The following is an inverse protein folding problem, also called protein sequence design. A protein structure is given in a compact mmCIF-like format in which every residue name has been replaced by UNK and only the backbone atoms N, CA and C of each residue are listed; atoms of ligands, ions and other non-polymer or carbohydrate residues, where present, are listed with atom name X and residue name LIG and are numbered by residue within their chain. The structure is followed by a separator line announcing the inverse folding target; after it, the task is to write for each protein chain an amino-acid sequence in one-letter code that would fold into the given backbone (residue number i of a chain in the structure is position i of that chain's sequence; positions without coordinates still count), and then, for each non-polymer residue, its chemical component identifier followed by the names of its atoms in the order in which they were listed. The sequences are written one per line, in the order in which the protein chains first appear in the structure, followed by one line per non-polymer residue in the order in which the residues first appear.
data_IF_771973552520
#
_entry.id   IF_771973552520
#
_cell.length_a   1.000
_cell.length_b   1.000
_cell.length_c   1.000
_cell.angle_alpha   90.00
_cell.angle_beta   90.00
_cell.angle_gamma   90.00
#
_symmetry.space_group_name_H-M   'P 1'
#
loop_
_entity.id
_entity.type
_entity.pdbx_description
1 polymer ?
#
# COMPACT_ATOMS: atom_id res chain seq x y z
N UNK A 1 9.76 3.19 -19.88
CA UNK A 1 8.20 3.17 -19.81
C UNK A 1 8.27 3.10 -18.44
N UNK A 2 6.84 3.57 -17.45
CA UNK A 2 7.09 3.66 -16.13
C UNK A 2 6.05 2.55 -15.59
N UNK A 3 6.24 1.72 -14.78
CA UNK A 3 5.68 0.56 -13.86
C UNK A 3 5.48 0.82 -12.68
N UNK A 4 4.36 0.81 -11.96
CA UNK A 4 4.16 0.51 -10.39
C UNK A 4 4.48 -1.32 -9.87
N UNK A 5 5.61 -1.40 -9.07
CA UNK A 5 5.76 -2.70 -8.87
C UNK A 5 5.54 -2.49 -7.26
N UNK A 6 4.37 -3.57 -7.58
CA UNK A 6 3.55 -4.60 -6.08
C UNK A 6 4.37 -5.55 -5.56
N UNK A 7 4.66 -5.89 -4.09
CA UNK A 7 5.23 -6.90 -3.85
C UNK A 7 4.79 -7.92 -3.59
N UNK A 8 4.70 -8.81 -3.60
CA UNK A 8 3.63 -10.23 -3.02
C UNK A 8 2.24 -10.56 -3.60
N UNK A 9 2.27 -9.66 -4.43
CA UNK A 9 0.86 -9.79 -5.35
C UNK A 9 0.34 -10.99 -5.16
N UNK A 10 -0.88 -11.85 -4.70
CA UNK A 10 -1.12 -13.23 -5.32
C UNK A 10 -1.51 -13.52 -6.68
N UNK A 11 -2.24 -12.48 -7.10
CA UNK A 11 -3.02 -12.96 -8.22
C UNK A 11 -3.54 -11.75 -9.20
N UNK A 12 -3.87 -12.17 -10.41
CA UNK A 12 -3.77 -10.74 -11.37
C UNK A 12 -5.23 -9.60 -11.12
N UNK A 13 -6.14 -10.41 -9.96
CA UNK A 13 -7.57 -9.69 -9.93
C UNK A 13 -7.13 -8.81 -8.79
N UNK A 14 -6.44 -9.19 -7.97
CA UNK A 14 -5.64 -8.27 -6.21
C UNK A 14 -4.73 -7.13 -7.43
N UNK A 15 -3.42 -7.58 -8.58
CA UNK A 15 -3.24 -6.79 -9.28
C UNK A 15 -3.44 -5.54 -9.76
N UNK A 16 -4.91 -6.01 -10.99
CA UNK A 16 -5.83 -5.04 -11.23
C UNK A 16 -6.13 -3.99 -10.54
N UNK A 17 -6.84 -4.88 -8.70
CA UNK A 17 -7.37 -3.73 -8.20
C UNK A 17 -6.34 -2.55 -7.24
N UNK A 18 -5.50 -3.40 -6.94
CA UNK A 18 -4.73 -2.43 -6.88
C UNK A 18 -3.78 -1.07 -8.05
N UNK A 19 -3.55 -1.47 -9.17
CA UNK A 19 -3.11 -0.37 -10.52
C UNK A 19 -4.39 0.40 -10.47
N UNK A 20 -5.23 -0.14 -10.44
CA UNK A 20 -6.74 1.26 -10.82
C UNK A 20 -6.82 1.75 -9.40
N UNK A 21 -6.73 1.63 -8.07
CA UNK A 21 -6.48 2.16 -7.48
C UNK A 21 -5.29 3.26 -7.04
N UNK A 22 -4.27 2.70 -6.91
CA UNK A 22 -3.04 3.45 -7.34
C UNK A 22 -2.96 4.63 -8.35
N UNK A 23 -4.07 4.41 -9.73
CA UNK A 23 -3.74 5.40 -10.57
C UNK A 23 -4.88 6.31 -10.56
N UNK A 24 -5.66 6.51 -9.67
CA UNK A 24 -6.35 7.38 -9.45
C UNK A 24 -5.86 8.34 -8.20
N UNK A 25 -5.01 7.86 -7.34
CA UNK A 25 -4.30 9.02 -6.82
C UNK A 25 -2.91 9.82 -7.67
N UNK A 26 -2.50 9.50 -9.19
CA UNK A 26 -1.20 10.06 -9.86
C UNK A 26 -0.23 9.99 -9.07
N UNK A 27 -0.01 8.36 -8.54
CA UNK A 27 1.70 8.01 -8.50
C UNK A 27 2.61 7.99 -9.98
N UNK A 28 3.72 8.61 -9.91
CA UNK A 28 4.49 8.58 -10.82
C UNK A 28 5.12 7.04 -10.62
N UNK A 29 5.05 6.12 -12.04
CA UNK A 29 5.54 4.97 -11.91
C UNK A 29 6.70 4.82 -11.96
N UNK A 30 7.75 4.00 -11.38
CA UNK A 30 8.96 3.31 -11.34
C UNK A 30 9.27 3.14 -13.09
N UNK A 31 10.97 3.89 -13.66
CA UNK A 31 11.59 3.27 -14.94
C UNK A 31 11.64 1.80 -14.65
N UNK A 32 11.53 0.80 -15.80
CA UNK A 32 11.90 -0.18 -15.89
C UNK A 32 12.71 -0.62 -16.96
N UNK A 33 13.14 -1.66 -17.40
CA UNK A 33 13.87 -2.32 -18.70
C UNK A 33 13.27 -3.83 -17.97
N UNK A 34 12.87 -4.23 -19.75
CA UNK A 34 12.58 -5.82 -19.85
C UNK A 34 13.71 -6.76 -20.28
N UNK A 35 14.21 -7.44 -19.22
CA UNK A 35 15.33 -8.17 -19.51
C UNK A 35 14.83 -9.53 -20.08
N UNK A 36 14.04 -10.25 -20.06
CA UNK A 36 13.00 -11.13 -20.86
C UNK A 36 11.47 -11.27 -21.40
N UNK A 37 11.41 -11.24 -22.49
CA UNK A 37 9.76 -12.03 -22.98
C UNK A 37 9.27 -12.93 -23.00
N UNK A 38 8.56 -13.17 -21.94
CA UNK A 38 7.74 -14.91 -21.97
C UNK A 38 6.34 -14.79 -22.88
N UNK A 39 5.80 -15.25 -23.92
CA UNK A 39 4.74 -15.78 -24.52
C UNK A 39 4.29 -16.49 -23.84
N UNK A 40 3.16 -16.50 -23.82
CA UNK A 40 1.68 -17.69 -23.07
C UNK A 40 1.04 -17.77 -24.17
N UNK A 41 0.28 -18.51 -23.96
CA UNK A 41 -1.22 -18.86 -24.03
C UNK A 41 -2.35 -18.71 -23.27
N UNK A 42 -3.58 -18.73 -23.49
CA UNK A 42 -4.36 -18.33 -22.83
C UNK A 42 -4.20 -18.84 -21.35
N UNK A 43 -4.19 -20.30 -21.45
CA UNK A 43 -4.58 -21.30 -20.17
C UNK A 43 -3.24 -21.21 -19.79
N UNK A 44 -2.31 -21.01 -20.31
CA UNK A 44 -0.64 -20.63 -19.31
C UNK A 44 -0.60 -19.54 -18.64
N UNK A 45 -1.05 -18.81 -19.30
CA UNK A 45 -1.42 -17.24 -18.53
C UNK A 45 -2.48 -17.01 -17.76
N UNK A 46 -3.55 -17.60 -17.73
CA UNK A 46 -4.33 -17.51 -16.46
C UNK A 46 -3.71 -18.57 -15.27
N UNK A 47 -3.26 -19.93 -15.17
CA UNK A 47 -2.40 -20.31 -13.86
C UNK A 47 -0.99 -19.48 -14.20
N UNK A 48 -0.46 -18.80 -14.79
CA UNK A 48 0.42 -18.20 -13.90
C UNK A 48 -0.38 -16.81 -13.05
N UNK A 49 -1.20 -16.32 -13.47
CA UNK A 49 -2.00 -14.93 -13.13
C UNK A 49 -2.77 -15.54 -12.02
N UNK A 50 -3.08 -17.04 -11.96
CA UNK A 50 -4.14 -16.80 -10.60
C UNK A 50 -2.84 -17.12 -9.33
N UNK A 51 -1.84 -17.48 -9.34
CA UNK A 51 -0.66 -17.24 -8.75
C UNK A 51 0.82 -16.99 -8.51
N UNK A 52 1.12 -16.05 -8.68
CA UNK A 52 2.11 -15.19 -9.22
C UNK A 52 3.59 -15.94 -7.72
N UNK A 53 3.00 -15.89 -6.21
CA UNK A 53 3.80 -16.69 -5.37
C UNK A 53 4.02 -18.27 -5.89
N UNK A 54 3.90 -18.86 -7.40
CA UNK A 54 4.33 -19.96 -7.98
C UNK A 54 5.30 -19.88 -8.56
N UNK A 55 6.31 -20.88 -8.04
CA UNK A 55 7.75 -21.14 -8.89
C UNK A 55 7.14 -21.28 -10.21
N UNK A 56 8.35 -20.91 -11.01
CA UNK A 56 8.13 -20.63 -12.56
C UNK A 56 9.58 -21.28 -12.86
N UNK A 57 9.66 -21.96 -13.97
CA UNK A 57 10.80 -22.23 -14.58
C UNK A 57 11.94 -21.61 -15.05
N UNK A 58 11.14 -19.99 -15.71
CA UNK A 58 11.49 -19.04 -16.71
C UNK A 58 11.83 -18.03 -15.98
N UNK A 59 11.28 -17.47 -13.96
CA UNK A 59 11.52 -17.01 -13.58
C UNK A 59 12.63 -17.60 -12.49
N UNK A 60 14.13 -16.76 -12.90
CA UNK A 60 15.11 -17.17 -11.75
C UNK A 60 15.71 -16.21 -11.11
N UNK A 61 16.50 -16.32 -10.78
CA UNK A 61 17.08 -15.08 -9.27
C UNK A 61 17.78 -14.05 -10.03
N UNK A 62 17.99 -14.12 -11.17
CA UNK A 62 19.16 -13.30 -11.88
C UNK A 62 18.04 -12.51 -12.82
N UNK A 63 17.02 -13.20 -13.07
CA UNK A 63 15.95 -11.88 -13.82
C UNK A 63 15.31 -10.36 -13.27
N UNK A 64 15.30 -10.40 -11.93
CA UNK A 64 15.04 -9.21 -11.37
C UNK A 64 16.36 -8.32 -10.71
N UNK A 65 15.23 -7.65 -10.20
CA UNK A 65 16.90 -6.74 -9.25
C UNK A 65 16.85 -5.32 -9.96
N UNK A 66 17.39 -4.41 -9.68
CA UNK A 66 17.52 -3.02 -9.88
C UNK A 66 18.84 -2.32 -11.05
N UNK A 67 19.43 -1.83 -11.83
CA UNK A 67 20.26 -1.27 -12.75
C UNK A 67 20.75 -0.97 -11.99
N UNK A 68 21.84 -0.28 -12.08
CA UNK A 68 23.16 0.57 -11.31
C UNK A 68 22.62 2.51 -11.87
N UNK A 69 21.72 2.61 -12.78
CA UNK A 69 20.79 3.48 -12.95
C UNK A 69 19.55 3.61 -12.34
N UNK A 70 19.38 3.09 -11.28
CA UNK A 70 17.69 2.68 -10.76
C UNK A 70 16.40 2.37 -11.86
N UNK A 71 16.15 1.60 -12.54
CA UNK A 71 15.68 1.27 -13.38
C UNK A 71 15.09 -0.45 -13.13
N UNK A 72 13.61 -0.95 -12.56
CA UNK A 72 13.41 -2.26 -12.17
C UNK A 72 13.75 -2.87 -13.51
N UNK A 73 14.50 -4.41 -12.98
CA UNK A 73 14.73 -5.50 -14.05
C UNK A 73 13.19 -6.21 -14.34
N UNK A 74 12.60 -6.47 -15.05
CA UNK A 74 11.50 -6.75 -15.41
C UNK A 74 11.50 -8.13 -16.65
N UNK A 75 10.90 -9.32 -16.41
CA UNK A 75 10.75 -10.27 -17.15
C UNK A 75 9.05 -9.63 -17.53
N UNK A 76 8.67 -9.76 -19.03
CA UNK A 76 7.39 -9.16 -20.03
C UNK A 76 6.65 -10.64 -19.78
N UNK A 77 5.63 -10.70 -18.78
CA UNK A 77 4.84 -12.10 -19.88
C UNK A 77 3.56 -11.89 -20.43
N UNK A 78 3.64 -11.92 -21.26
CA UNK A 78 2.35 -11.36 -22.70
C UNK A 78 1.25 -12.79 -22.36
N UNK A 79 -0.06 -12.32 -22.64
CA UNK A 79 -0.99 -13.52 -23.01
C UNK A 79 -1.50 -13.08 -24.48
N UNK A 80 -0.69 -14.23 -25.51
CA UNK A 80 -0.93 -14.04 -26.73
C UNK A 80 -2.06 -13.56 -27.66
N UNK A 81 -2.80 -13.99 -26.38
CA UNK A 81 -4.45 -14.21 -27.54
C UNK A 81 -5.19 -12.66 -26.93
N UNK A 82 -5.21 -11.65 -25.75
CA UNK A 82 -5.83 -11.05 -25.51
C UNK A 82 -4.37 -9.52 -25.68
N UNK A 83 -3.28 -10.13 -25.32
CA UNK A 83 -2.46 -8.29 -25.33
C UNK A 83 -2.07 -8.36 -23.81
N UNK A 84 -2.61 -9.41 -22.86
CA UNK A 84 -2.54 -8.70 -22.07
C UNK A 84 -0.89 -8.78 -21.20
N UNK A 85 -0.72 -8.44 -20.53
CA UNK A 85 0.97 -7.89 -19.80
C UNK A 85 1.07 -7.50 -18.63
N UNK A 86 1.67 -9.15 -17.80
CA UNK A 86 2.36 -8.89 -16.46
C UNK A 86 3.67 -8.64 -16.04
N UNK A 87 4.12 -7.58 -15.73
CA UNK A 87 5.90 -7.04 -15.63
C UNK A 87 6.08 -7.93 -13.90
N UNK A 88 7.27 -9.19 -14.44
CA UNK A 88 8.02 -9.69 -13.14
C UNK A 88 9.19 -9.05 -12.50
N UNK A 89 9.25 -8.59 -11.56
CA UNK A 89 10.44 -8.22 -10.91
C UNK A 89 10.86 -9.77 -9.85
N UNK A 90 11.40 -10.49 -9.72
CA UNK A 90 11.20 -11.63 -8.98
C UNK A 90 12.74 -11.53 -7.80
N UNK A 91 13.88 -10.27 -7.48
CA UNK A 91 14.47 -9.98 -6.66
C UNK A 91 15.50 -10.96 -5.91
N UNK A 92 15.83 -12.04 -6.85
CA UNK A 92 16.47 -13.31 -6.33
C UNK A 92 15.67 -14.58 -5.69
N UNK A 93 14.22 -14.57 -6.29
CA UNK A 93 13.60 -15.96 -6.13
C UNK A 93 13.08 -16.31 -7.85
N UNK A 94 12.44 -17.30 -7.35
CA UNK A 94 11.95 -18.45 -8.55
C UNK A 94 10.23 -18.08 -8.68
N UNK A 95 9.82 -17.06 -8.03
CA UNK A 95 8.53 -16.52 -8.14
C UNK A 95 8.17 -15.08 -8.54
N UNK A 96 7.23 -14.69 -8.60
CA UNK A 96 6.84 -13.68 -9.46
C UNK A 96 6.80 -12.51 -8.38
N UNK A 97 7.89 -12.07 -7.41
CA UNK A 97 8.13 -11.20 -5.80
C UNK A 97 7.60 -9.99 -5.94
N UNK A 98 7.76 -9.24 -6.71
CA UNK A 98 7.14 -8.07 -7.64
C UNK A 98 6.21 -8.19 -9.07
N UNK A 99 5.08 -7.64 -9.00
CA UNK A 99 4.32 -7.16 -10.33
C UNK A 99 3.91 -6.35 -10.71
N UNK A 100 3.57 -6.13 -11.70
CA UNK A 100 3.21 -4.61 -12.60
C UNK A 100 2.38 -5.06 -13.67
N UNK A 101 1.20 -4.29 -13.48
CA UNK A 101 0.28 -4.15 -15.41
C UNK A 101 1.21 -3.18 -16.13
N UNK A 102 1.55 -3.93 -17.10
CA UNK A 102 1.80 -2.88 -18.08
C UNK A 102 0.84 -1.62 -18.80
N UNK A 103 1.12 -0.71 -18.58
CA UNK A 103 -0.26 -0.05 -19.02
C UNK A 103 0.87 1.38 -19.46
N UNK A 104 0.04 1.86 -20.77
CA UNK A 104 0.90 3.27 -21.13
C UNK A 104 0.90 4.41 -20.26
N UNK A 105 2.34 5.13 -20.81
CA UNK A 105 2.64 6.31 -19.86
C UNK A 105 1.54 6.79 -19.62
N UNK A 106 0.61 7.08 -20.76
CA UNK A 106 -0.97 8.63 -20.74
C UNK A 106 -1.59 8.11 -19.74
N UNK A 107 -1.95 6.80 -18.97
CA UNK A 107 -2.68 6.08 -17.71
C UNK A 107 -1.88 6.71 -16.84
N UNK A 108 -0.64 7.19 -16.28
CA UNK A 108 0.01 8.05 -15.48
C UNK A 108 -0.30 9.86 -15.40
N UNK A 109 -0.52 9.90 -16.61
CA UNK A 109 -0.73 11.48 -17.30
C UNK A 109 -1.89 12.24 -16.45
N UNK A 110 -2.92 11.77 -16.33
CA UNK A 110 -4.56 11.97 -16.33
C UNK A 110 -5.53 11.41 -15.26
N UNK A 111 -4.73 12.26 -13.67
CA UNK A 111 -6.31 13.48 -13.49
C UNK A 111 -5.10 14.41 -12.43
N UNK A 112 -5.28 15.22 -12.38
CA UNK A 112 -5.42 16.38 -11.21
C UNK A 112 -5.90 15.87 -10.39
N UNK A 113 -6.00 15.35 -9.17
CA UNK A 113 -7.01 15.02 -8.47
C UNK A 113 -7.86 16.54 -7.55
N UNK A 114 -9.45 16.75 -7.79
CA UNK A 114 -10.18 17.83 -7.23
C UNK A 114 -9.57 18.17 -5.71
N UNK A 115 -8.93 19.29 -6.30
CA UNK A 115 -8.48 19.73 -4.21
C UNK A 115 -9.42 20.31 -3.57
N UNK A 116 -9.76 19.83 -2.04
CA UNK A 116 -10.38 20.77 -1.14
C UNK A 116 -9.21 21.18 -0.46
N UNK A 117 -9.80 23.08 -0.10
CA UNK A 117 -9.34 23.33 1.21
C UNK A 117 -8.83 23.24 2.63
N UNK A 118 -8.14 22.73 3.39
CA UNK A 118 -8.33 22.32 4.75
C UNK A 118 -8.47 23.73 5.90
N UNK A 119 -9.93 23.72 6.20
CA UNK A 119 -10.37 24.64 7.23
C UNK A 119 -9.33 24.38 8.77
N UNK A 120 -8.94 25.16 9.52
CA UNK A 120 -7.76 25.48 10.41
C UNK A 120 -6.63 24.59 11.13
N UNK A 121 -6.32 24.46 9.84
CA UNK A 121 -4.21 23.57 10.24
C UNK A 121 -4.36 21.82 10.49
N UNK A 122 -5.68 21.18 10.69
CA UNK A 122 -5.97 20.02 10.55
C UNK A 122 -6.32 19.46 8.96
N UNK A 123 -5.47 18.58 8.68
CA UNK A 123 -6.22 17.83 7.18
C UNK A 123 -6.65 16.77 7.48
N UNK A 124 -8.15 16.80 7.77
CA UNK A 124 -9.19 15.46 8.19
C UNK A 124 -9.56 15.18 6.72
N UNK A 125 -9.27 14.28 6.00
CA UNK A 125 -9.14 13.83 5.27
C UNK A 125 -10.64 12.05 5.59
N UNK A 126 -11.98 12.59 4.97
CA UNK A 126 -12.86 11.63 5.44
C UNK A 126 -13.24 10.37 4.58
N UNK A 127 -11.95 10.21 3.80
CA UNK A 127 -12.33 8.98 2.64
C UNK A 127 -10.32 9.10 2.09
N UNK A 128 -9.93 8.06 2.54
CA UNK A 128 -8.95 7.14 1.36
C UNK A 128 -9.09 7.43 0.04
N UNK A 129 -10.23 7.51 -0.45
CA UNK A 129 -10.47 7.90 -2.12
C UNK A 129 -10.80 9.01 -2.34
N UNK A 130 -10.50 10.23 -1.24
CA UNK A 130 -10.64 11.54 -1.50
C UNK A 130 -9.45 11.67 -2.33
N UNK A 131 -9.59 12.72 -3.20
CA UNK A 131 -8.43 13.45 -4.08
C UNK A 131 -7.44 14.13 -3.06
N UNK A 132 -6.32 13.90 -3.09
CA UNK A 132 -5.38 15.04 -2.29
C UNK A 132 -5.70 16.01 -2.15
N UNK A 133 -5.12 16.72 -1.03
CA UNK A 133 -5.71 18.21 -1.02
C UNK A 133 -4.44 19.04 -1.60
N UNK A 134 -4.52 19.95 -1.92
CA UNK A 134 -4.18 21.36 -2.54
C UNK A 134 -3.66 22.02 -1.15
N UNK A 135 -2.47 21.93 -0.90
CA UNK A 135 -1.56 22.66 0.22
C UNK A 135 -0.91 24.09 -0.39
N UNK A 136 -1.79 25.15 -0.44
CA UNK A 136 -1.07 26.43 -1.19
C UNK A 136 0.11 26.64 -0.03
N UNK A 137 1.52 26.63 -0.53
CA UNK A 137 2.38 27.10 0.59
C UNK A 137 2.76 25.89 1.65
N UNK A 138 3.58 25.57 2.36
CA UNK A 138 3.75 24.51 3.35
C UNK A 138 3.56 25.67 4.82
N UNK A 139 1.79 24.96 4.74
CA UNK A 139 1.07 25.33 6.18
C UNK A 139 2.19 24.72 6.87
N UNK A 140 2.20 25.51 8.34
CA UNK A 140 3.12 24.91 9.29
C UNK A 140 1.57 23.97 10.29
N UNK A 141 1.12 23.08 9.23
CA UNK A 141 0.42 22.13 10.00
C UNK A 141 0.66 20.93 10.61
N UNK A 142 0.76 20.96 12.30
CA UNK A 142 1.33 20.11 12.94
C UNK A 142 1.14 19.09 13.01
N UNK A 143 -0.46 18.38 12.24
CA UNK A 143 -0.99 17.56 12.76
C UNK A 143 -1.77 17.35 11.50
N UNK A 144 -1.40 15.33 10.41
CA UNK A 144 -2.34 15.02 9.69
C UNK A 144 -3.50 14.05 10.18
N UNK A 145 -4.87 13.94 9.96
CA UNK A 145 -5.77 12.81 10.31
C UNK A 145 -6.31 12.37 9.38
N UNK A 146 -5.85 11.16 8.47
CA UNK A 146 -6.85 10.18 8.03
C UNK A 146 -7.93 9.46 8.52
N UNK A 147 -9.06 9.78 8.32
CA UNK A 147 -10.16 9.10 8.52
C UNK A 147 -10.50 7.97 7.60
N UNK A 148 -10.82 6.93 8.19
CA UNK A 148 -11.13 5.47 7.20
C UNK A 148 -12.75 5.01 7.96
N UNK A 149 -13.14 4.79 6.57
CA UNK A 149 -14.18 4.24 7.28
C UNK A 149 -13.88 2.34 7.87
N UNK A 150 -14.71 1.98 8.99
CA UNK A 150 -14.55 0.46 9.48
C UNK A 150 -14.66 -0.48 8.66
N UNK A 151 -15.63 0.11 7.16
CA UNK A 151 -16.32 -0.97 6.41
C UNK A 151 -15.63 -1.68 5.76
N UNK A 152 -15.70 -3.27 5.85
CA UNK A 152 -14.66 -4.25 5.36
C UNK A 152 -13.69 -4.29 6.02
N UNK A 153 -13.87 -4.28 7.32
CA UNK A 153 -12.83 -4.14 8.42
C UNK A 153 -13.64 -5.43 9.29
N UNK A 154 -12.68 -6.03 9.79
CA UNK A 154 -12.60 -7.18 11.40
C UNK A 154 -11.63 -6.53 12.17
N UNK A 155 -11.81 -6.83 13.59
CA UNK A 155 -10.68 -7.09 14.29
C UNK A 155 -9.38 -7.80 14.13
N UNK A 156 -9.74 -8.89 12.78
CA UNK A 156 -7.73 -9.03 12.45
C UNK A 156 -7.52 -8.48 11.33
N UNK A 157 -8.39 -7.69 11.18
CA UNK A 157 -7.80 -6.87 9.43
C UNK A 157 -7.30 -5.43 10.18
N UNK A 158 -7.85 -4.81 11.45
CA UNK A 158 -7.32 -4.14 12.37
C UNK A 158 -5.72 -4.29 12.86
N UNK A 159 -5.86 -5.73 13.58
CA UNK A 159 -4.60 -6.25 14.02
C UNK A 159 -3.46 -6.18 12.86
N UNK A 160 -3.33 -6.60 11.33
CA UNK A 160 -3.07 -6.71 10.12
C UNK A 160 -2.49 -4.93 9.64
N UNK A 161 -3.22 -4.48 9.60
CA UNK A 161 -2.81 -2.66 9.88
C UNK A 161 -2.04 -2.14 10.65
N UNK A 162 -2.05 -2.29 11.93
CA UNK A 162 -0.80 -2.23 12.56
C UNK A 162 0.25 -2.92 12.52
N UNK A 163 0.02 -3.96 11.98
CA UNK A 163 1.47 -4.81 11.24
C UNK A 163 1.85 -4.41 10.28
N UNK A 164 1.63 -3.78 9.57
CA UNK A 164 1.77 -2.98 8.30
C UNK A 164 2.36 -1.97 8.34
N UNK A 165 1.90 -1.06 9.64
CA UNK A 165 1.91 0.53 9.74
C UNK A 165 3.36 0.20 10.20
N UNK A 166 3.86 -0.67 11.72
CA UNK A 166 4.91 -0.99 12.09
C UNK A 166 5.84 -1.37 11.05
N UNK A 167 5.89 -2.15 10.42
CA UNK A 167 6.54 -2.71 9.05
C UNK A 167 6.81 -1.75 8.51
N UNK A 168 6.76 -0.62 7.39
CA UNK A 168 6.41 0.89 7.00
C UNK A 168 6.79 1.70 7.53
N UNK A 169 7.29 1.60 9.05
CA UNK A 169 7.21 3.19 9.89
C UNK A 169 8.66 3.79 9.45
N UNK A 170 9.87 3.26 9.05
CA UNK A 170 11.09 3.71 8.62
C UNK A 170 10.57 4.71 7.14
N UNK A 171 9.74 3.81 6.59
CA UNK A 171 9.53 5.14 5.35
C UNK A 171 8.81 6.73 5.85
N UNK A 172 7.56 6.06 6.71
CA UNK A 172 6.99 7.16 7.37
C UNK A 172 7.17 8.05 7.69
N UNK A 173 8.03 8.04 9.06
CA UNK A 173 9.16 8.43 9.70
C UNK A 173 9.57 9.33 8.66
N UNK A 174 10.54 8.72 7.96
CA UNK A 174 11.11 9.59 6.68
C UNK A 174 10.71 10.45 6.05
N UNK A 175 9.61 9.99 5.98
CA UNK A 175 8.73 11.03 5.17
C UNK A 175 7.90 12.71 5.83
N UNK A 176 7.82 12.06 6.91
CA UNK A 176 7.89 13.01 8.49
C UNK A 176 8.58 13.71 8.61
N UNK A 177 9.37 13.25 8.45
CA UNK A 177 11.39 14.02 8.51
C UNK A 177 11.21 14.19 10.43
N UNK A 178 10.83 13.39 11.13
CA UNK A 178 10.46 13.15 12.16
C UNK A 178 12.00 12.19 12.72
N UNK A 179 12.36 12.02 13.81
CA UNK A 179 12.80 10.61 14.48
C UNK A 179 12.82 10.08 15.56
N UNK A 180 11.27 10.37 15.75
CA UNK A 180 10.23 9.29 16.64
C UNK A 180 9.67 8.27 16.08
N UNK A 181 9.26 7.46 16.79
CA UNK A 181 8.77 6.21 16.48
C UNK A 181 7.25 6.79 16.37
N UNK A 182 6.61 5.72 15.56
CA UNK A 182 5.39 5.73 15.67
C UNK A 182 4.34 4.75 16.64
N UNK A 183 4.99 3.74 16.84
CA UNK A 183 4.54 3.13 18.04
C UNK A 183 5.58 2.52 18.87
N UNK A 184 5.48 2.23 20.25
CA UNK A 184 6.13 1.00 20.61
C UNK A 184 6.45 -0.13 19.97
N UNK A 185 8.01 -0.73 19.95
CA UNK A 185 8.34 -1.95 19.36
C UNK A 185 8.21 -2.81 19.61
N UNK A 186 7.52 -3.12 20.87
CA UNK A 186 7.09 -4.10 21.13
C UNK A 186 5.65 -4.20 21.26
N UNK A 187 4.96 -3.20 20.89
CA UNK A 187 3.11 -3.07 20.91
C UNK A 187 2.32 -4.52 19.74
N UNK A 188 2.86 -4.50 18.90
CA UNK A 188 2.84 -5.28 17.90
C UNK A 188 3.04 -7.05 18.11
N UNK A 189 3.97 -6.83 18.87
CA UNK A 189 4.47 -8.43 19.62
C UNK A 189 3.78 -9.17 20.56
N UNK A 190 3.07 -7.62 21.63
CA UNK A 190 2.14 -8.21 22.74
C UNK A 190 0.41 -8.37 22.15
N UNK A 191 -0.21 -7.40 21.35
CA UNK A 191 -1.45 -7.61 20.59
C UNK A 191 -1.35 -8.55 19.95
N UNK A 192 -0.16 -9.48 19.14
CA UNK A 192 -0.71 -10.97 18.80
C UNK A 192 -0.71 -11.99 19.79
N UNK A 193 -0.34 -11.55 21.29
CA UNK A 193 -0.42 -12.60 21.90
C UNK A 193 -2.31 -12.79 22.53
N UNK A 194 -3.43 -11.68 21.80
CA UNK A 194 -4.64 -12.05 22.16
C UNK A 194 -5.20 -12.84 20.77
N UNK A 195 -6.08 -13.53 20.69
CA UNK A 195 -6.91 -14.11 19.88
C UNK A 195 -7.95 -13.05 19.57
N UNK A 196 -7.70 -12.23 18.42
CA UNK A 196 -8.83 -11.35 18.09
C UNK A 196 -9.29 -11.59 16.69
N UNK A 197 -10.71 -11.75 16.93
CA UNK A 197 -11.45 -11.76 15.32
C UNK A 197 -12.67 -10.44 15.16
N UNK A 198 -12.76 -9.60 16.18
CA UNK A 198 -13.89 -9.26 16.08
C UNK A 198 -13.42 -7.84 16.87
N UNK A 199 -14.16 -6.40 16.38
CA UNK A 199 -13.77 -5.19 16.81
C UNK A 199 -14.01 -5.13 18.28
N UNK A 200 -14.74 -5.23 18.95
CA UNK A 200 -15.08 -5.60 20.16
C UNK A 200 -13.74 -6.21 21.02
N UNK A 201 -13.37 -7.24 20.88
CA UNK A 201 -11.92 -8.25 20.54
C UNK A 201 -10.73 -6.91 20.77
N UNK A 202 -11.30 -6.54 19.43
CA UNK A 202 -9.79 -5.73 19.12
C UNK A 202 -9.81 -4.12 20.02
N UNK A 203 -11.07 -3.58 20.27
CA UNK A 203 -10.92 -2.30 21.31
C UNK A 203 -10.52 -3.12 22.38
N UNK A 204 -10.84 -3.94 23.20
CA UNK A 204 -10.65 -4.43 24.18
C UNK A 204 -9.22 -4.55 24.53
N UNK A 205 -8.64 -5.52 23.50
CA UNK A 205 -7.31 -5.87 23.66
C UNK A 205 -6.42 -4.67 23.60
N UNK A 206 -6.81 -3.42 22.93
CA UNK A 206 -5.96 -1.65 21.92
C UNK A 206 -6.11 -1.32 23.54
N UNK A 207 -7.19 -1.02 24.11
CA UNK A 207 -7.37 -1.01 25.69
C UNK A 207 -6.51 -1.44 26.89
N UNK A 208 -6.57 -2.76 27.03
CA UNK A 208 -5.51 -3.53 28.28
C UNK A 208 -4.31 -3.06 27.79
N UNK A 209 -3.69 -2.77 26.64
CA UNK A 209 -2.37 -2.86 26.25
C UNK A 209 -2.18 -1.17 26.04
N UNK A 210 -2.74 -0.42 26.86
CA UNK A 210 -2.50 0.94 26.76
C UNK A 210 -2.33 1.80 25.64
N UNK A 211 -2.85 1.20 24.34
CA UNK A 211 -2.98 1.32 22.74
C UNK A 211 -2.76 2.96 22.99
N UNK A 212 -3.68 4.06 23.20
CA UNK A 212 -3.38 4.69 22.89
C UNK A 212 -2.01 5.78 22.95
N UNK A 213 -1.33 5.37 23.86
CA UNK A 213 -0.10 5.36 24.35
C UNK A 213 0.96 5.06 23.82
N UNK A 214 0.95 4.16 23.54
CA UNK A 214 1.89 2.69 23.11
C UNK A 214 1.67 2.59 21.03
N UNK A 215 0.51 3.07 20.50
CA UNK A 215 0.06 3.09 19.29
C UNK A 215 -0.67 4.38 19.14
N UNK A 216 0.36 5.57 18.93
CA UNK A 216 -0.31 6.96 19.33
C UNK A 216 -0.61 7.72 17.70
N UNK A 217 -0.36 6.50 16.87
CA UNK A 217 -0.56 6.90 15.35
C UNK A 217 -1.90 6.44 15.23
N UNK A 218 -2.73 5.33 15.71
CA UNK A 218 -4.23 5.08 15.81
C UNK A 218 -5.24 5.41 16.34
N UNK A 219 -6.30 5.83 16.21
CA UNK A 219 -7.73 5.70 17.39
C UNK A 219 -8.74 5.26 16.58
N UNK A 220 -9.17 4.45 16.90
CA UNK A 220 -10.56 3.51 16.76
C UNK A 220 -12.12 4.33 17.39
N UNK A 221 -12.70 4.58 16.65
CA UNK A 221 -14.23 4.88 17.20
C UNK A 221 -15.15 3.97 16.42
N UNK A 222 -15.26 3.40 16.97
CA UNK A 222 -17.00 2.08 16.65
C UNK A 222 -17.93 2.48 16.71
N UNK A 223 -18.18 3.85 17.95
CA UNK A 223 -19.99 3.93 17.61
C UNK A 223 -19.98 5.29 16.17
N UNK A 224 -18.66 5.59 15.65
CA UNK A 224 -18.52 6.31 14.48
C UNK A 224 -18.51 5.48 13.06
N UNK A 225 -17.97 4.26 13.67
CA UNK A 225 -17.65 3.05 12.21
C UNK A 225 -16.24 3.34 11.84
N UNK A 226 -15.44 4.15 12.41
CA UNK A 226 -14.34 4.76 11.57
C UNK A 226 -13.14 4.54 12.27
N UNK A 227 -11.73 4.53 11.84
CA UNK A 227 -10.56 5.04 12.78
C UNK A 227 -9.94 5.82 12.30
N UNK A 228 -9.13 6.67 12.35
CA UNK A 228 -7.86 7.54 12.67
C UNK A 228 -6.10 7.34 12.09
N UNK A 229 -5.84 7.40 11.35
CA UNK A 229 -4.12 7.63 11.20
C UNK A 229 -3.62 9.27 11.56
N UNK A 230 -3.35 9.60 12.87
CA UNK A 230 -2.66 10.52 13.28
C UNK A 230 -1.11 10.72 13.14
N UNK A 231 -0.63 11.65 12.34
CA UNK A 231 0.45 11.70 11.97
C UNK A 231 0.87 13.23 12.06
N UNK A 232 2.25 13.13 12.71
CA UNK A 232 2.66 14.84 12.74
C UNK A 232 3.86 15.12 12.31
N UNK A 233 3.71 16.23 11.89
CA UNK A 233 5.15 16.94 11.17
C UNK A 233 5.07 18.37 11.08
N UNK A 234 6.42 18.99 11.36
CA UNK A 234 6.69 20.46 11.34
C UNK A 234 6.39 21.03 10.11
N UNK A 235 5.96 20.60 8.97
CA UNK A 235 5.81 20.80 7.71
C UNK A 235 4.40 19.50 6.80
N UNK A 236 3.30 19.53 6.06
CA UNK A 236 2.96 18.95 5.20
C UNK A 236 3.04 19.34 3.97
N UNK A 237 3.27 19.17 3.09
CA UNK A 237 3.21 19.95 1.47
C UNK A 237 2.56 18.79 0.50
N UNK A 238 2.24 19.27 -0.25
CA UNK A 238 0.50 19.38 -1.18
C UNK A 238 1.33 17.41 -1.55
N UNK A 239 2.64 17.19 -1.77
CA UNK A 239 3.47 16.22 -1.65
C UNK A 239 3.89 14.76 -1.20
N UNK A 240 4.00 15.57 0.20
CA UNK A 240 3.93 14.49 1.35
C UNK A 240 2.92 14.00 1.55
N UNK A 241 1.40 14.95 1.62
CA UNK A 241 0.18 14.34 1.93
C UNK A 241 -0.30 13.28 0.48
N UNK A 242 -0.39 13.63 -0.34
CA UNK A 242 -0.45 12.44 -1.52
C UNK A 242 0.13 11.36 -1.31
N UNK A 243 1.61 11.19 -1.13
CA UNK A 243 2.35 10.37 -0.63
C UNK A 243 1.54 9.38 0.57
N UNK A 244 1.40 9.76 1.75
CA UNK A 244 0.86 9.40 2.95
C UNK A 244 -0.22 8.74 2.49
N UNK A 245 -1.62 9.67 1.72
CA UNK A 245 -2.57 9.03 0.96
C UNK A 245 -2.49 8.24 1.09
N UNK A 246 -1.88 7.63 -0.30
CA UNK A 246 -1.33 6.57 -0.89
C UNK A 246 -0.98 5.64 -0.14
N UNK A 247 -0.07 5.82 0.59
CA UNK A 247 0.81 4.74 1.23
C UNK A 247 -0.73 3.85 2.12
N UNK A 248 -1.22 4.81 3.04
CA UNK A 248 -2.21 4.65 3.85
C UNK A 248 -3.51 3.80 3.37
N UNK A 249 -3.79 4.34 1.86
CA UNK A 249 -4.72 3.46 1.33
C UNK A 249 -4.17 1.76 0.81
N UNK A 250 -2.98 1.84 0.53
CA UNK A 250 -2.49 0.55 0.42
C UNK A 250 -2.10 -0.17 1.32
N UNK A 251 -1.96 -0.01 2.53
CA UNK A 251 -1.48 -0.37 3.74
C UNK A 251 -2.75 -0.98 4.16
N UNK A 252 -4.18 -0.10 3.95
CA UNK A 252 -5.54 -0.68 4.63
C UNK A 252 -5.97 -1.96 3.36
N UNK A 253 -6.01 -1.29 1.70
CA UNK A 253 -6.15 -2.72 0.97
C UNK A 253 -5.77 -3.80 1.89
N UNK A 254 -4.35 -3.50 2.03
CA UNK A 254 -3.28 -5.15 2.28
C UNK A 254 -3.55 -5.55 3.33
N UNK A 255 -4.05 -4.73 4.70
CA UNK A 255 -4.75 -5.47 5.84
C UNK A 255 -6.04 -6.18 5.60
N UNK A 256 -6.94 -5.35 4.53
CA UNK A 256 -8.57 -6.29 4.23
C UNK A 256 -7.30 -7.79 3.82
N UNK A 257 -6.49 -7.63 2.25
CA UNK A 257 -6.28 -8.45 1.79
C UNK A 257 -5.87 -10.29 2.21
N UNK A 258 -4.58 -10.07 3.70
CA UNK A 258 -4.06 -10.62 4.54
C UNK A 258 -4.94 -11.36 5.36
N UNK A 259 -6.41 -10.97 5.24
CA UNK A 259 -7.79 -11.82 6.46
C UNK A 259 -8.19 -12.71 5.37
N UNK A 260 -7.99 -12.50 4.09
CA UNK A 260 -8.78 -13.91 3.33
C UNK A 260 -7.98 -14.80 2.93
N UNK A 261 -6.16 -14.96 3.39
CA UNK A 261 -5.49 -15.96 3.45
C UNK A 261 -5.46 -16.82 4.52
N UNK A 262 -6.10 -16.79 5.63
CA UNK A 262 -6.25 -17.33 6.83
C UNK A 262 -7.64 -18.20 7.14
N UNK A 263 -8.36 -17.93 5.93
CA UNK A 263 -9.57 -18.78 6.17
C UNK A 263 -9.58 -19.77 5.38
#
# INVERSE_FOLDING_TARGET
MKAIFYRKISDLNELKKLTEATLKYAQKGQPYIVTTEVILNNEDFQAFASDFLADHPWITKETGGVTPQGEERCIRVINEQSGQTVLVNSEGHNYARYTSLEIPDEQFERKKPEYYEPENGVVIIDDITAPPLKVQESIPIDAFELKIPLKEHDGRTLCNLIKIISREEQLIVKVLEQSEPLMDEQFTKDLSQYEITTFEEFQKAFEELEGPERCPVLSVNIDAETYSINLYSQTFTSEKIAFLQTLFYRINLLAYIYNEKTM
#
